data_IF_595808803359
#
_entry.id   IF_595808803359
#
_cell.length_a   1.000
_cell.length_b   1.000
_cell.length_c   1.000
_cell.angle_alpha   90.00
_cell.angle_beta   90.00
_cell.angle_gamma   90.00
#
_symmetry.space_group_name_H-M   'P 1'
#
loop_
_entity.id
_entity.type
_entity.pdbx_description
1 polymer ?
#
# COMPACT_ATOMS: atom_id res chain seq x y z
N UNK A 1 36.29 -26.20 -24.27
CA UNK A 1 34.85 -24.99 -24.52
C UNK A 1 34.50 -24.54 -23.38
N UNK A 2 34.74 -23.48 -23.88
CA UNK A 2 34.66 -22.32 -23.03
C UNK A 2 33.29 -22.09 -22.22
N UNK A 3 33.12 -22.03 -21.27
CA UNK A 3 31.90 -21.65 -20.48
C UNK A 3 32.25 -20.52 -20.21
N UNK A 4 31.33 -19.33 -21.25
CA UNK A 4 31.05 -18.33 -21.09
C UNK A 4 30.65 -18.00 -19.34
N UNK A 5 31.42 -17.49 -18.79
CA UNK A 5 30.68 -17.13 -17.57
C UNK A 5 29.88 -15.53 -17.85
N UNK A 6 28.57 -15.86 -17.88
CA UNK A 6 27.84 -14.73 -18.02
C UNK A 6 27.21 -14.23 -16.92
N UNK A 7 28.63 -13.31 -16.41
CA UNK A 7 28.10 -12.43 -15.29
C UNK A 7 27.86 -11.27 -15.91
N UNK A 8 26.55 -10.89 -16.44
CA UNK A 8 26.44 -10.00 -17.18
C UNK A 8 26.43 -8.65 -15.96
N UNK A 9 27.66 -8.06 -15.92
CA UNK A 9 27.96 -7.04 -15.08
C UNK A 9 27.48 -5.55 -15.43
N UNK A 10 26.11 -5.39 -16.24
CA UNK A 10 25.20 -4.26 -16.81
C UNK A 10 24.10 -4.74 -15.14
N UNK A 11 23.61 -6.16 -15.15
CA UNK A 11 22.55 -6.19 -14.22
C UNK A 11 22.62 -5.39 -13.04
N UNK A 12 22.15 -4.72 -12.34
CA UNK A 12 22.49 -4.01 -10.94
C UNK A 12 20.81 -3.90 -10.24
N UNK A 13 21.25 -4.76 -8.88
CA UNK A 13 20.09 -4.50 -7.71
C UNK A 13 19.00 -3.76 -7.79
N UNK A 14 17.65 -4.11 -7.82
CA UNK A 14 16.75 -3.18 -7.40
C UNK A 14 16.15 -2.89 -6.37
N UNK A 15 16.01 -1.63 -6.35
CA UNK A 15 14.58 -1.78 -4.74
C UNK A 15 13.57 -1.64 -5.53
N UNK A 16 12.79 -1.94 -4.35
CA UNK A 16 11.26 -2.22 -5.13
C UNK A 16 10.18 -1.93 -3.47
N UNK A 17 8.76 -1.73 -3.59
CA UNK A 17 7.75 -1.76 -2.70
C UNK A 17 6.88 -3.03 -3.51
N UNK A 18 7.37 -4.42 -2.80
CA UNK A 18 7.03 -5.31 -3.30
C UNK A 18 5.16 -6.01 -3.63
N UNK A 19 4.58 -5.11 -3.12
CA UNK A 19 2.98 -5.48 -3.40
C UNK A 19 2.69 -3.77 -3.54
N UNK A 20 3.36 -2.58 -4.35
CA UNK A 20 3.63 -2.01 -4.74
C UNK A 20 2.01 -2.02 -6.00
N UNK A 21 1.48 -1.13 -6.46
CA UNK A 21 0.01 -1.06 -7.19
C UNK A 21 0.01 0.15 -7.92
N UNK A 22 0.72 0.93 -7.80
CA UNK A 22 0.29 2.08 -8.74
C UNK A 22 1.80 2.27 -9.67
N UNK A 23 1.91 2.84 -11.07
CA UNK A 23 0.33 3.05 -11.59
C UNK A 23 -0.03 1.56 -12.15
N UNK A 24 0.31 0.34 -11.93
CA UNK A 24 -0.04 -0.59 -12.09
C UNK A 24 -1.67 -0.69 -12.78
N UNK A 25 -2.09 -1.92 -14.01
CA UNK A 25 -3.62 -1.95 -14.04
C UNK A 25 -4.64 -2.32 -12.62
N UNK A 26 -3.68 -2.91 -12.04
CA UNK A 26 -4.67 -3.60 -10.83
C UNK A 26 -5.12 -2.41 -9.58
N UNK A 27 -6.17 -2.57 -9.13
CA UNK A 27 -6.84 -2.16 -8.26
C UNK A 27 -6.38 -2.55 -6.98
N UNK A 28 -5.82 -1.37 -6.12
CA UNK A 28 -5.59 -2.12 -4.63
C UNK A 28 -6.77 -2.87 -3.80
N UNK A 29 -6.38 -4.14 -3.50
CA UNK A 29 -7.39 -4.36 -2.73
C UNK A 29 -7.90 -3.63 -0.93
N UNK A 30 -8.71 -3.07 -0.35
CA UNK A 30 -8.78 -2.87 0.53
C UNK A 30 -8.51 -3.31 1.71
N UNK A 31 -8.54 -2.95 2.78
CA UNK A 31 -7.93 -3.99 4.40
C UNK A 31 -9.44 -3.10 4.85
N UNK A 32 -10.32 -4.37 5.30
CA UNK A 32 -11.13 -4.66 6.16
C UNK A 32 -10.96 -4.63 7.35
N UNK A 33 -11.15 -3.39 8.40
CA UNK A 33 -10.86 -3.70 9.58
C UNK A 33 -12.30 -3.51 10.60
N UNK A 34 -11.94 -4.11 11.53
CA UNK A 34 -12.97 -3.87 12.61
C UNK A 34 -12.95 -2.77 13.49
N UNK A 35 -14.41 -2.09 13.50
CA UNK A 35 -14.59 -0.61 14.31
C UNK A 35 -13.55 -1.29 15.58
N UNK A 36 -12.26 -0.68 15.95
CA UNK A 36 -11.55 -0.92 17.31
C UNK A 36 -11.01 0.01 18.00
N UNK A 37 -10.74 0.01 19.31
CA UNK A 37 -9.55 0.82 20.07
C UNK A 37 -8.14 0.30 19.63
N UNK A 38 -8.47 -0.69 19.49
CA UNK A 38 -6.90 -1.29 19.13
C UNK A 38 -6.31 -1.08 17.65
N UNK A 39 -5.01 -0.78 17.69
CA UNK A 39 -3.87 0.19 16.46
C UNK A 39 -4.06 -1.36 15.81
N UNK A 40 -4.22 -1.48 14.20
CA UNK A 40 -3.67 -2.13 13.52
C UNK A 40 -2.77 -1.41 12.59
N UNK A 41 -1.66 -2.45 12.46
CA UNK A 41 -0.41 -2.37 11.78
C UNK A 41 -0.40 -2.40 10.51
N UNK A 42 -0.52 -1.56 9.37
CA UNK A 42 0.06 -1.68 7.89
C UNK A 42 1.36 -1.49 8.04
N UNK A 43 2.36 -2.67 7.13
CA UNK A 43 3.33 -2.71 6.80
C UNK A 43 3.62 -2.08 5.49
N UNK A 44 4.69 -0.76 5.50
CA UNK A 44 5.26 -0.46 3.94
C UNK A 44 6.68 -1.17 3.82
N UNK A 45 6.48 -1.88 2.70
CA UNK A 45 7.97 -2.88 2.71
C UNK A 45 8.61 -1.69 1.16
N UNK A 46 10.21 -2.40 2.12
CA UNK A 46 11.37 -2.09 1.12
C UNK A 46 12.26 -3.60 0.65
N UNK A 47 12.10 -3.55 -0.22
CA UNK A 47 12.78 -5.04 -0.81
C UNK A 47 13.71 -5.04 -2.10
N UNK A 48 15.36 -4.96 -2.25
CA UNK A 48 15.95 -5.45 -2.72
C UNK A 48 15.90 -6.95 -3.94
N UNK A 49 15.77 -6.40 -4.86
CA UNK A 49 15.87 -7.75 -5.78
C UNK A 49 16.34 -8.06 -6.67
N UNK A 50 17.20 -9.63 -5.54
CA UNK A 50 19.23 -9.63 -5.90
C UNK A 50 18.89 -10.90 -5.36
N UNK A 51 19.68 -11.80 -6.07
CA UNK A 51 20.14 -13.21 -5.76
C UNK A 51 20.35 -13.43 -4.19
N UNK A 52 21.00 -12.12 -3.52
CA UNK A 52 21.36 -12.26 -2.28
C UNK A 52 21.45 -10.94 -1.92
N UNK A 53 21.49 -10.57 -0.12
CA UNK A 53 21.85 -10.03 0.53
C UNK A 53 22.75 -9.05 -0.05
N UNK A 54 22.49 -7.53 -0.09
CA UNK A 54 23.87 -6.74 -0.90
C UNK A 54 24.97 -6.60 -0.09
N UNK A 55 25.29 -7.33 1.44
CA UNK A 55 26.72 -7.03 1.97
C UNK A 55 26.74 -6.01 2.46
N UNK A 56 26.01 -5.12 2.50
CA UNK A 56 25.97 -3.88 3.13
C UNK A 56 24.36 -2.84 3.57
N UNK A 57 24.28 -2.31 4.78
CA UNK A 57 22.99 -1.78 4.90
C UNK A 57 22.59 -0.98 4.10
N UNK A 58 20.90 -0.65 3.72
CA UNK A 58 20.75 0.09 2.41
C UNK A 58 19.52 0.91 3.26
N UNK A 59 19.75 2.38 3.25
CA UNK A 59 18.40 3.39 3.67
C UNK A 59 17.68 3.41 2.66
N UNK A 60 16.31 3.29 2.81
CA UNK A 60 15.33 3.75 1.90
C UNK A 60 14.20 4.63 2.54
N UNK A 61 14.01 5.74 1.51
CA UNK A 61 13.09 6.80 2.00
C UNK A 61 11.89 6.46 1.53
N UNK A 62 11.02 7.01 2.42
CA UNK A 62 9.17 7.05 1.50
C UNK A 62 8.77 8.34 1.76
N UNK A 63 7.62 8.92 1.05
CA UNK A 63 7.07 9.60 1.60
C UNK A 63 5.25 9.51 1.84
N UNK A 64 4.00 10.18 2.17
CA UNK A 64 2.70 10.03 2.11
C UNK A 64 3.13 10.52 0.50
N UNK A 65 2.14 10.36 -0.44
CA UNK A 65 1.69 10.47 -2.21
C UNK A 65 0.20 10.76 -2.27
N UNK A 66 0.28 11.83 -1.44
CA UNK A 66 -2.05 12.24 -2.01
C UNK A 66 -2.01 12.47 -3.47
N UNK A 67 -1.22 12.99 -4.18
CA UNK A 67 -1.10 13.08 -5.59
C UNK A 67 -1.58 11.73 -6.25
N UNK A 68 -0.83 10.48 -5.48
CA UNK A 68 -1.21 9.10 -6.26
C UNK A 68 -2.49 8.97 -6.05
N UNK A 69 -3.32 9.37 -5.11
CA UNK A 69 -4.85 9.11 -4.63
C UNK A 69 -5.89 9.60 -5.42
N UNK A 70 -5.16 10.97 -5.86
CA UNK A 70 -5.78 12.07 -6.96
C UNK A 70 -5.80 11.63 -8.25
N UNK A 71 -4.59 10.88 -8.61
CA UNK A 71 -4.51 9.84 -9.77
C UNK A 71 -5.22 8.44 -9.98
N UNK A 72 -5.28 8.08 -8.81
CA UNK A 72 -6.36 6.78 -8.79
C UNK A 72 -7.38 7.10 -9.06
N UNK A 73 -8.28 8.12 -8.69
CA UNK A 73 -9.74 8.73 -8.81
C UNK A 73 -9.70 8.85 -9.88
N UNK A 74 -8.91 9.70 -10.29
CA UNK A 74 -8.75 10.30 -12.12
C UNK A 74 -9.32 9.11 -12.82
N UNK A 75 -8.07 8.27 -12.78
CA UNK A 75 -7.89 7.45 -13.92
C UNK A 75 -9.09 5.89 -13.06
N UNK A 76 -9.62 5.97 -12.57
CA UNK A 76 -11.03 4.55 -11.69
C UNK A 76 -12.04 5.29 -11.79
N UNK A 77 -12.49 6.80 -11.93
CA UNK A 77 -13.75 7.19 -11.61
C UNK A 77 -13.75 7.09 -10.01
N UNK A 78 -12.99 7.24 -9.55
CA UNK A 78 -13.19 7.16 -7.86
C UNK A 78 -13.14 8.22 -6.98
N UNK A 79 -13.82 7.76 -5.63
CA UNK A 79 -13.51 9.48 -4.84
C UNK A 79 -12.93 8.95 -3.01
N UNK A 80 -11.94 8.40 -3.37
CA UNK A 80 -11.04 7.90 -2.51
C UNK A 80 -10.61 9.23 -2.11
N UNK A 81 -9.98 9.66 -0.21
CA UNK A 81 -9.64 10.56 0.13
C UNK A 81 -8.54 9.94 1.04
N UNK A 82 -7.90 10.97 0.87
CA UNK A 82 -6.22 10.86 2.36
C UNK A 82 -6.74 10.89 3.76
N UNK A 83 -6.54 9.65 4.54
CA UNK A 83 -7.67 9.48 6.01
C UNK A 83 -7.14 10.84 6.69
N UNK A 84 -7.92 10.65 7.65
CA UNK A 84 -7.64 12.46 8.27
C UNK A 84 -6.41 11.76 8.81
N UNK A 85 -6.00 12.73 9.73
CA UNK A 85 -4.34 12.62 10.25
C UNK A 85 -4.64 11.53 11.54
N UNK A 86 -5.44 11.92 12.46
CA UNK A 86 -5.65 11.77 13.97
C UNK A 86 -5.72 9.84 13.78
N UNK A 87 -6.63 9.34 12.68
CA UNK A 87 -6.62 8.05 12.36
C UNK A 87 -5.29 7.22 12.25
N UNK A 88 -4.71 7.51 12.11
CA UNK A 88 -3.09 7.16 11.81
C UNK A 88 -1.88 7.69 12.16
N UNK A 89 -0.53 7.15 12.36
CA UNK A 89 0.90 7.10 12.96
C UNK A 89 1.86 6.79 12.04
N UNK A 90 2.61 7.18 11.10
CA UNK A 90 3.45 7.09 11.08
C UNK A 90 4.99 7.40 12.06
N UNK A 91 5.52 6.79 12.30
CA UNK A 91 6.93 6.73 13.14
C UNK A 91 8.39 7.39 11.96
N UNK A 92 8.34 6.98 10.99
CA UNK A 92 9.61 7.59 10.17
C UNK A 92 8.97 6.85 8.62
N UNK A 93 9.54 7.80 8.16
CA UNK A 93 9.28 7.86 6.65
C UNK A 93 10.86 7.36 6.02
N UNK A 94 11.67 6.91 6.85
CA UNK A 94 12.84 6.52 6.26
C UNK A 94 13.11 5.00 7.30
N UNK A 95 13.56 3.92 6.38
CA UNK A 95 13.97 2.31 6.82
C UNK A 95 15.36 2.27 6.58
N UNK A 96 16.00 1.39 7.67
CA UNK A 96 17.45 0.63 6.67
C UNK A 96 17.30 -1.36 6.60
N UNK A 97 17.23 -1.55 5.39
CA UNK A 97 17.44 -2.96 4.73
C UNK A 97 18.62 -3.26 5.77
N UNK A 98 18.86 -4.17 6.65
CA UNK A 98 20.37 -4.95 7.00
C UNK A 98 20.81 -5.60 5.92
N UNK A 99 22.20 -5.33 6.17
CA UNK A 99 23.21 -6.00 5.08
C UNK A 99 23.60 -7.31 4.78
N UNK A 100 22.21 -7.94 5.65
CA UNK A 100 22.00 -9.75 5.30
C UNK A 100 20.84 -9.89 5.16
N UNK A 101 20.02 -8.98 4.77
CA UNK A 101 18.65 -9.36 4.53
C UNK A 101 17.95 -8.53 3.06
N UNK A 102 17.28 -8.86 2.54
CA UNK A 102 16.38 -8.18 1.36
C UNK A 102 15.79 -7.01 1.55
N UNK A 103 15.36 -7.14 2.96
CA UNK A 103 13.82 -6.50 3.02
C UNK A 103 13.78 -5.79 4.65
N UNK A 104 12.50 -4.80 4.75
CA UNK A 104 12.21 -4.19 5.93
C UNK A 104 11.28 -3.33 5.61
N UNK A 105 10.26 -2.63 6.57
CA UNK A 105 9.24 -2.20 6.67
C UNK A 105 8.94 -0.99 7.41
N UNK A 106 8.28 -0.09 7.22
CA UNK A 106 7.91 1.02 7.91
C UNK A 106 6.67 0.71 8.20
N UNK A 107 6.30 0.39 9.82
CA UNK A 107 4.56 0.08 10.35
C UNK A 107 4.10 1.53 10.46
N UNK A 108 2.82 1.20 9.84
CA UNK A 108 2.01 2.74 9.96
C UNK A 108 0.62 2.14 10.81
N UNK A 109 0.67 2.63 11.94
CA UNK A 109 -0.56 2.48 12.94
C UNK A 109 -1.47 2.92 12.46
N UNK A 110 -2.85 2.23 12.35
CA UNK A 110 -4.07 2.94 11.84
C UNK A 110 -4.87 2.82 13.30
N UNK A 111 -5.88 3.58 13.79
CA UNK A 111 -6.59 3.53 14.60
C UNK A 111 -7.80 3.86 14.29
N UNK A 112 -8.47 2.15 14.67
CA UNK A 112 -10.19 1.77 13.42
C UNK A 112 -11.12 2.80 14.27
N UNK A 113 -10.96 3.40 15.31
CA UNK A 113 -12.30 3.81 16.14
C UNK A 113 -12.21 5.65 15.50
N UNK A 114 -10.88 5.81 15.14
CA UNK A 114 -10.52 7.18 14.59
C UNK A 114 -10.85 7.43 13.05
N UNK A 115 -11.05 6.66 12.41
CA UNK A 115 -11.40 6.78 11.39
C UNK A 115 -12.80 7.53 10.60
N UNK A 116 -12.40 8.49 10.08
CA UNK A 116 -14.05 9.54 9.33
C UNK A 116 -15.02 8.39 8.72
N UNK A 117 -15.89 8.00 9.21
CA UNK A 117 -16.82 6.91 8.34
C UNK A 117 -17.49 7.03 7.38
N UNK A 118 -17.54 8.22 7.14
CA UNK A 118 -18.17 9.03 6.06
C UNK A 118 -17.87 9.39 4.64
N UNK A 119 -16.29 8.56 4.73
CA UNK A 119 -15.54 9.09 3.52
C UNK A 119 -14.69 8.00 3.44
N UNK A 120 -14.52 7.48 1.93
CA UNK A 120 -13.37 6.56 1.62
C UNK A 120 -12.14 6.34 1.37
N UNK A 121 -11.42 6.20 2.93
CA UNK A 121 -10.16 6.84 3.58
C UNK A 121 -8.92 5.91 2.69
N UNK A 122 -8.41 6.27 2.56
CA UNK A 122 -6.81 5.75 1.37
C UNK A 122 -5.94 6.23 2.19
N UNK A 123 -4.40 5.29 2.25
CA UNK A 123 -3.38 6.07 2.22
C UNK A 123 -2.30 5.79 1.40
N UNK A 124 -1.84 6.32 0.65
CA UNK A 124 -0.47 6.18 -0.66
C UNK A 124 0.32 6.41 -0.06
N UNK A 125 1.92 5.65 -0.59
CA UNK A 125 3.53 5.68 0.07
C UNK A 125 4.09 5.24 -1.34
N UNK A 126 5.18 5.96 -1.32
CA UNK A 126 6.17 6.71 -2.37
C UNK A 126 7.67 6.53 -2.13
N UNK A 127 8.23 5.42 -2.51
CA UNK A 127 9.47 5.22 -2.33
C UNK A 127 10.20 6.51 -3.40
N UNK A 128 10.95 6.98 -2.33
CA UNK A 128 11.67 8.18 -3.12
C UNK A 128 13.62 8.11 -3.40
N UNK A 129 13.62 7.48 -2.51
CA UNK A 129 15.38 7.18 -2.30
C UNK A 129 15.61 5.69 -2.02
N UNK A 130 16.94 5.01 -2.28
CA UNK A 130 17.61 4.34 -2.17
C UNK A 130 19.14 4.12 -1.83
N UNK A 131 19.17 5.29 -1.68
CA UNK A 131 20.91 5.40 -1.32
C UNK A 131 21.72 5.00 -2.27
N UNK A 132 21.18 5.61 -3.61
CA UNK A 132 22.04 5.43 -4.97
C UNK A 132 21.56 4.11 -5.98
N UNK A 133 20.78 3.06 -4.77
CA UNK A 133 20.34 1.85 -5.69
C UNK A 133 19.07 2.48 -6.74
N UNK A 134 18.86 1.77 -7.57
CA UNK A 134 17.81 1.72 -8.88
C UNK A 134 16.96 1.71 -8.03
N UNK A 135 15.45 2.30 -8.20
CA UNK A 135 14.51 2.21 -7.73
C UNK A 135 13.47 2.06 -9.16
N UNK A 136 12.36 0.57 -9.07
CA UNK A 136 11.62 -0.11 -9.91
C UNK A 136 10.56 0.73 -9.99
N UNK A 137 10.18 1.96 -11.05
CA UNK A 137 9.43 2.52 -10.93
C UNK A 137 7.94 2.23 -11.32
N UNK A 138 7.98 0.71 -12.06
CA UNK A 138 6.34 0.34 -11.97
C UNK A 138 6.26 -0.42 -10.20
N UNK A 139 6.68 -0.39 -9.36
CA UNK A 139 6.70 -1.11 -8.32
C UNK A 139 7.09 0.04 -7.04
N UNK A 140 7.04 1.38 -6.85
CA UNK A 140 7.94 2.32 -5.90
C UNK A 140 6.64 3.10 -5.40
N UNK A 141 5.37 2.96 -5.75
CA UNK A 141 4.35 3.50 -5.18
C UNK A 141 2.96 2.46 -4.42
N UNK A 142 2.85 2.56 -3.05
CA UNK A 142 1.39 1.73 -2.68
C UNK A 142 0.23 2.28 -2.69
N UNK A 143 -0.97 2.17 -2.86
CA UNK A 143 -2.02 2.85 -2.72
C UNK A 143 -2.72 1.90 -1.37
N UNK A 144 -3.00 1.87 -0.14
CA UNK A 144 -3.78 1.34 0.78
C UNK A 144 -5.08 1.51 1.06
N UNK A 145 -5.97 1.32 0.41
CA UNK A 145 -7.12 1.47 1.04
C UNK A 145 -7.93 1.05 2.39
N UNK A 146 -8.64 1.31 3.43
CA UNK A 146 -9.22 0.92 4.35
C UNK A 146 -10.59 1.37 4.39
N UNK A 147 -11.00 0.44 4.93
CA UNK A 147 -12.52 0.45 5.13
C UNK A 147 -12.57 -0.23 6.48
N UNK A 148 -13.71 0.11 6.97
CA UNK A 148 -14.08 0.42 8.24
C UNK A 148 -15.69 -0.73 8.79
N UNK A 149 -15.42 -2.14 8.84
CA UNK A 149 -16.73 -2.29 9.20
C UNK A 149 -17.19 -1.99 10.17
N UNK A 150 -18.67 -1.55 10.33
CA UNK A 150 -19.53 -1.09 11.16
C UNK A 150 -20.16 -2.64 12.11
N UNK A 151 -20.13 -2.77 13.11
CA UNK A 151 -20.80 -3.60 14.35
C UNK A 151 -22.13 -2.97 14.56
N UNK A 152 -22.49 -1.82 13.96
CA UNK A 152 -24.11 -1.91 14.21
C UNK A 152 -24.68 -2.19 12.99
N UNK A 153 -25.84 -2.93 12.81
CA UNK A 153 -26.81 -3.13 12.05
C UNK A 153 -27.41 -1.37 11.16
N UNK A 154 -26.73 -1.09 10.49
CA UNK A 154 -27.35 0.67 9.79
C UNK A 154 -27.74 -0.13 8.15
N UNK A 155 -27.94 0.56 7.60
CA UNK A 155 -28.71 0.75 6.32
C UNK A 155 -28.07 1.39 5.29
N UNK A 156 -26.97 1.02 4.91
CA UNK A 156 -26.14 1.71 4.00
C UNK A 156 -26.47 1.72 2.68
N UNK A 157 -26.54 2.66 2.44
CA UNK A 157 -26.88 2.99 0.83
C UNK A 157 -24.96 2.98 0.05
N UNK A 158 -24.58 1.73 -0.16
CA UNK A 158 -23.52 1.73 -0.48
C UNK A 158 -23.35 1.96 -2.08
N UNK A 159 -23.28 3.66 -3.00
CA UNK A 159 -22.55 3.75 -4.38
C UNK A 159 -21.20 3.71 -4.21
N UNK A 160 -20.54 2.89 -4.93
CA UNK A 160 -18.99 2.72 -5.13
C UNK A 160 -18.64 1.95 -5.88
N UNK A 161 -17.53 1.39 -6.77
CA UNK A 161 -17.12 0.56 -7.75
C UNK A 161 -16.56 -0.19 -6.49
N UNK A 162 -16.83 -2.30 -7.14
CA UNK A 162 -16.23 -2.78 -6.39
C UNK A 162 -15.32 -3.32 -7.51
N UNK A 163 -13.90 -3.18 -7.00
CA UNK A 163 -13.10 -3.53 -7.89
C UNK A 163 -12.81 -5.11 -7.83
N UNK A 164 -13.05 -6.04 -8.47
CA UNK A 164 -12.77 -7.70 -8.97
C UNK A 164 -12.25 -7.62 -9.69
N UNK A 165 -10.83 -8.07 -9.77
CA UNK A 165 -10.04 -7.98 -11.06
C UNK A 165 -10.16 -8.87 -12.05
N UNK A 166 -11.08 -9.31 -12.34
CA UNK A 166 -12.02 -9.94 -13.48
C UNK A 166 -13.21 -9.20 -14.19
N UNK A 167 -13.77 -8.08 -13.09
CA UNK A 167 -15.02 -8.03 -13.53
C UNK A 167 -15.15 -6.09 -13.05
N UNK A 168 -15.11 -5.53 -12.65
CA UNK A 168 -15.28 -4.18 -12.46
C UNK A 168 -17.13 -3.63 -13.03
N UNK A 169 -17.37 -3.75 -11.50
CA UNK A 169 -19.20 -3.20 -11.56
C UNK A 169 -19.24 -2.16 -10.32
N UNK A 170 -20.35 -1.70 -11.00
CA UNK A 170 -20.97 -0.40 -9.96
C UNK A 170 -21.74 -1.37 -9.12
N UNK A 171 -22.10 -0.92 -7.48
CA UNK A 171 -22.34 -1.54 -6.58
C UNK A 171 -23.61 -0.56 -6.24
N UNK A 172 -24.68 -0.98 -6.81
CA UNK A 172 -26.29 0.36 -6.10
C UNK A 172 -26.60 -0.43 -5.42
N UNK A 173 -27.53 -0.17 -4.12
CA UNK A 173 -28.36 -0.80 -3.53
C UNK A 173 -28.26 -0.17 -2.17
N UNK A 174 -29.18 -0.53 -1.36
CA UNK A 174 -29.39 -1.43 0.02
C UNK A 174 -28.85 -2.21 0.06
N UNK A 175 -28.08 -2.60 1.63
CA UNK A 175 -27.55 -3.41 1.86
C UNK A 175 -27.87 -3.68 3.64
N UNK A 176 -28.35 -5.10 3.68
CA UNK A 176 -28.41 -5.01 4.99
C UNK A 176 -27.48 -6.12 5.79
N UNK A 177 -26.74 -5.53 6.92
CA UNK A 177 -25.62 -6.46 7.55
C UNK A 177 -25.91 -7.04 8.70
N UNK A 178 -26.41 -8.05 8.81
CA UNK A 178 -27.14 -8.62 10.22
C UNK A 178 -26.16 -9.30 11.34
N UNK A 179 -25.99 -9.14 12.16
CA UNK A 179 -24.82 -9.72 13.04
C UNK A 179 -25.15 -10.93 13.06
N UNK A 180 -24.32 -11.82 13.08
CA UNK A 180 -24.31 -13.16 13.24
C UNK A 180 -23.39 -13.25 14.87
N UNK A 181 -24.85 -14.00 15.70
CA UNK A 181 -24.26 -14.12 17.53
C UNK A 181 -23.78 -15.43 17.20
#
# INVERSE_FOLDING_TARGET
DAITDYTDQSIKPVVLVPNGNWPSTQAAAPIALDFSSTPYEVRVYARVSWSKPLGKALEVTFKEDDAAITNFNTKFGQNWVKMNTGAYSIPAFKVTIPADQNEAYIPVQIFPDKVDLTKFNMLAFTMTDASGEVIATNFQTILVPILIKNIYEANYNISGYFFHPSSPRSIGGTKYFSTIN
#
